data_IF_736653166570
#
_entry.id   IF_736653166570
#
_cell.length_a   1.000
_cell.length_b   1.000
_cell.length_c   1.000
_cell.angle_alpha   90.00
_cell.angle_beta   90.00
_cell.angle_gamma   90.00
#
_symmetry.space_group_name_H-M   'P 1'
#
loop_
_entity.id
_entity.type
_entity.pdbx_description
1 polymer ?
#
# COMPACT_ATOMS: atom_id res chain seq x y z
N UNK A 1 11.21 2.21 -11.71
CA UNK A 1 11.64 1.65 -10.57
C UNK A 1 9.95 1.32 -10.37
N UNK A 2 9.65 0.52 -9.08
CA UNK A 2 8.28 0.42 -8.46
C UNK A 2 7.81 1.75 -7.71
N UNK A 3 6.43 2.05 -8.10
CA UNK A 3 5.58 2.31 -6.63
C UNK A 3 5.82 1.61 -5.21
N UNK A 4 5.34 2.30 -4.03
CA UNK A 4 5.20 2.09 -3.13
C UNK A 4 3.41 1.49 -3.33
N UNK A 5 2.55 1.63 -4.21
CA UNK A 5 1.76 1.10 -4.84
C UNK A 5 1.48 -0.55 -5.14
N UNK A 6 2.53 -0.09 -6.46
CA UNK A 6 2.86 -1.58 -7.24
C UNK A 6 3.52 -2.60 -6.19
N UNK A 7 4.36 -1.87 -5.17
CA UNK A 7 5.11 -3.20 -4.21
C UNK A 7 3.94 -3.78 -3.57
N UNK A 8 3.21 -2.95 -3.05
CA UNK A 8 1.88 -3.54 -1.83
C UNK A 8 1.28 -4.35 -2.91
N UNK A 9 1.28 -4.26 -4.16
CA UNK A 9 0.33 -5.24 -4.82
C UNK A 9 1.18 -6.78 -5.46
N UNK A 10 2.33 -6.46 -5.82
CA UNK A 10 3.17 -7.25 -5.94
C UNK A 10 3.45 -8.50 -4.70
N UNK A 11 3.16 -7.61 -3.51
CA UNK A 11 3.46 -8.83 -2.23
C UNK A 11 2.02 -9.06 -2.11
N UNK A 12 0.83 -8.80 -2.19
CA UNK A 12 -0.45 -9.44 -1.54
C UNK A 12 -1.03 -10.11 -2.51
N UNK A 13 -0.82 -9.82 -4.22
CA UNK A 13 -1.21 -10.95 -4.98
C UNK A 13 -0.74 -12.41 -4.89
N UNK A 14 -1.78 -13.23 -4.77
CA UNK A 14 -1.15 -14.48 -5.75
C UNK A 14 -0.31 -14.51 -6.99
N UNK A 15 0.74 -15.45 -7.20
CA UNK A 15 1.67 -15.03 -8.43
C UNK A 15 0.93 -15.67 -9.47
N UNK A 16 0.73 -17.01 -9.03
CA UNK A 16 -0.19 -17.88 -9.90
C UNK A 16 -1.77 -17.87 -10.63
N UNK A 17 -2.30 -17.06 -9.28
CA UNK A 17 -4.17 -16.68 -9.23
C UNK A 17 -4.07 -15.44 -9.93
N UNK A 18 -3.38 -14.63 -9.52
CA UNK A 18 -3.78 -13.52 -10.06
C UNK A 18 -4.87 -12.58 -8.90
N UNK A 19 -5.09 -13.59 -8.07
CA UNK A 19 -5.94 -12.90 -6.57
C UNK A 19 -5.37 -12.61 -5.26
N UNK A 20 -6.05 -11.77 -4.48
CA UNK A 20 -5.82 -11.43 -3.06
C UNK A 20 -6.60 -12.48 -2.22
N UNK A 21 -5.76 -12.53 -1.24
CA UNK A 21 -6.31 -13.64 0.15
C UNK A 21 -7.75 -12.30 0.70
N UNK A 22 -8.24 -13.14 1.40
CA UNK A 22 -9.58 -12.85 2.15
C UNK A 22 -9.20 -11.57 2.93
N UNK A 23 -8.03 -11.78 3.76
CA UNK A 23 -7.60 -10.79 4.26
C UNK A 23 -6.86 -9.75 3.82
N UNK A 24 -5.98 -9.60 2.68
CA UNK A 24 -5.86 -8.89 1.41
C UNK A 24 -6.68 -7.79 1.44
N UNK A 25 -7.58 -8.95 0.69
CA UNK A 25 -8.88 -8.03 -0.27
C UNK A 25 -9.71 -6.80 0.68
N UNK A 26 -10.01 -7.65 2.23
CA UNK A 26 -10.08 -5.62 3.15
C UNK A 26 -9.61 -5.02 3.56
N UNK A 27 -7.95 -5.13 3.14
CA UNK A 27 -7.17 -4.11 3.62
C UNK A 27 -7.07 -3.16 2.85
N UNK A 28 -6.53 -3.79 1.80
CA UNK A 28 -5.57 -3.18 0.10
C UNK A 28 -6.15 -1.64 -0.42
N UNK A 29 -7.32 -1.64 -0.37
CA UNK A 29 -7.81 0.35 -0.80
C UNK A 29 -7.12 0.55 0.74
N UNK A 30 -7.32 0.62 1.86
CA UNK A 30 -6.31 1.56 2.37
C UNK A 30 -5.15 1.54 2.70
N UNK A 31 -4.46 0.54 2.51
CA UNK A 31 -3.35 0.60 2.18
C UNK A 31 -2.85 1.22 0.98
N UNK A 32 -3.22 1.16 -0.02
CA UNK A 32 -3.12 1.79 -1.20
C UNK A 32 -2.97 3.35 -1.31
N UNK A 33 -3.94 3.50 -0.14
CA UNK A 33 -4.28 5.19 -0.13
C UNK A 33 -3.37 5.64 0.74
N UNK A 34 -3.06 5.25 1.65
CA UNK A 34 -1.81 5.12 2.87
C UNK A 34 -0.59 5.56 1.87
N UNK A 35 -0.22 4.56 1.11
CA UNK A 35 0.48 4.76 -0.02
C UNK A 35 0.97 5.65 -0.79
N UNK A 36 -0.10 6.02 -1.28
CA UNK A 36 0.27 7.48 -1.66
C UNK A 36 0.72 8.13 -1.20
N UNK A 37 0.10 8.76 0.14
CA UNK A 37 0.41 9.79 1.32
C UNK A 37 1.94 9.67 1.72
N UNK A 38 2.00 8.07 1.56
CA UNK A 38 3.78 8.46 1.84
C UNK A 38 4.54 8.51 0.86
N UNK A 39 4.17 8.29 -0.40
CA UNK A 39 5.22 8.76 -1.42
C UNK A 39 5.25 10.30 -1.74
N UNK A 40 3.81 10.93 -1.23
CA UNK A 40 3.75 12.39 -1.19
C UNK A 40 5.00 12.49 -0.21
N UNK A 41 5.10 12.01 0.99
CA UNK A 41 6.09 12.29 1.84
C UNK A 41 7.26 12.16 1.89
N UNK A 42 7.83 11.34 1.12
CA UNK A 42 8.90 11.08 1.04
C UNK A 42 9.46 11.85 -0.91
N UNK A 43 8.70 12.51 -1.44
CA UNK A 43 8.04 13.60 -2.35
C UNK A 43 8.63 14.91 -1.68
N UNK A 44 8.65 15.18 -0.75
CA UNK A 44 8.24 16.22 0.82
C UNK A 44 7.39 17.48 0.43
N UNK A 45 6.40 16.68 -0.57
CA UNK A 45 5.08 17.67 -0.84
C UNK A 45 4.11 17.98 -0.10
N UNK A 46 4.07 16.67 1.01
CA UNK A 46 3.12 16.84 1.95
C UNK A 46 4.20 16.58 3.52
N UNK A 47 3.54 16.94 4.94
CA UNK A 47 4.16 16.43 6.19
C UNK A 47 2.88 15.75 6.75
N UNK A 48 2.99 15.14 7.87
CA UNK A 48 1.70 14.40 8.69
C UNK A 48 2.36 14.89 10.46
N UNK A 49 1.37 14.94 11.09
CA UNK A 49 1.40 14.68 12.28
C UNK A 49 0.26 13.94 13.33
N UNK A 50 0.09 13.99 14.17
CA UNK A 50 -0.48 12.66 14.92
C UNK A 50 -2.25 13.41 14.90
N UNK A 51 -2.38 14.53 14.68
CA UNK A 51 -3.81 15.22 13.99
C UNK A 51 -3.54 16.07 12.75
N UNK A 52 -3.15 16.35 11.84
CA UNK A 52 -2.86 17.14 11.02
C UNK A 52 -1.96 16.61 9.88
N UNK A 53 -2.72 16.24 8.18
CA UNK A 53 -1.92 16.29 7.24
C UNK A 53 -1.61 17.75 6.58
N UNK A 54 -0.65 18.09 5.98
CA UNK A 54 -0.45 19.46 5.55
C UNK A 54 0.39 19.39 4.38
N UNK A 55 0.01 19.97 3.00
CA UNK A 55 0.47 20.39 1.80
C UNK A 55 1.47 21.23 2.36
N UNK A 56 3.36 20.95 1.82
CA UNK A 56 3.92 21.42 2.03
C UNK A 56 4.28 22.16 0.71
N UNK A 57 4.22 21.57 -0.30
CA UNK A 57 3.97 21.93 -2.11
C UNK A 57 3.47 20.90 -3.00
N UNK A 58 1.99 22.32 -3.72
CA UNK A 58 1.85 21.47 -4.55
C UNK A 58 1.95 21.46 -5.69
N UNK A 59 3.33 21.55 -6.25
CA UNK A 59 3.51 21.52 -7.82
C UNK A 59 3.33 20.01 -8.02
N UNK A 60 3.16 20.10 -9.20
CA UNK A 60 3.40 18.57 -10.09
C UNK A 60 4.15 17.67 -9.45
N UNK A 61 3.93 16.55 -9.22
CA UNK A 61 4.76 15.35 -9.21
C UNK A 61 5.52 14.67 -10.66
N UNK A 62 4.43 14.93 -11.37
CA UNK A 62 4.31 14.75 -13.19
C UNK A 62 3.78 12.59 -12.32
N UNK A 63 3.21 12.20 -11.49
CA UNK A 63 2.77 11.23 -11.48
C UNK A 63 0.82 11.61 -11.21
N UNK A 64 -0.15 11.18 -11.74
CA UNK A 64 -1.50 11.48 -11.90
C UNK A 64 -1.88 11.28 -10.94
N UNK A 65 -1.60 10.05 -9.91
CA UNK A 65 -2.53 9.76 -9.21
C UNK A 65 -1.87 10.62 -8.27
N UNK A 66 -0.89 10.98 -8.05
CA UNK A 66 -0.41 11.94 -6.80
C UNK A 66 -0.63 13.38 -6.85
N UNK A 67 -1.13 13.48 -8.10
CA UNK A 67 -0.99 14.89 -8.32
C UNK A 67 -3.22 15.26 -8.27
N UNK A 68 -3.16 14.25 -8.34
CA UNK A 68 -5.07 13.81 -7.77
C UNK A 68 -5.16 14.12 -6.28
N UNK A 69 -4.19 13.29 -5.42
CA UNK A 69 -4.22 13.21 -4.26
C UNK A 69 -3.94 14.36 -3.51
N UNK A 70 -2.69 15.09 -4.21
CA UNK A 70 -2.10 16.93 -3.60
C UNK A 70 -3.76 17.58 -4.26
N UNK A 71 -4.36 17.42 -5.45
CA UNK A 71 -5.30 18.64 -5.53
C UNK A 71 -6.27 18.36 -4.36
N UNK A 72 -6.98 17.14 -4.10
CA UNK A 72 -7.77 17.04 -3.02
C UNK A 72 -7.45 17.44 -1.67
N UNK A 73 -6.21 17.00 -0.91
CA UNK A 73 -5.67 17.57 -0.04
C UNK A 73 -5.91 19.43 0.06
N UNK A 74 -5.19 20.57 -1.00
CA UNK A 74 -4.91 20.99 -0.96
C UNK A 74 -6.23 22.24 -1.17
N UNK A 75 -7.68 21.51 -1.95
CA UNK A 75 -8.98 22.11 -2.23
C UNK A 75 -9.78 22.07 -0.66
N UNK A 76 -8.93 21.39 0.50
CA UNK A 76 -9.72 21.09 1.72
C UNK A 76 -9.89 22.69 2.93
N UNK A 77 -10.94 23.06 2.70
CA UNK A 77 -11.11 24.38 3.33
C UNK A 77 -10.82 24.33 5.07
N UNK A 78 -10.44 23.08 5.25
CA UNK A 78 -10.29 22.33 6.89
C UNK A 78 -9.22 21.44 6.39
N UNK A 79 -8.52 22.14 8.15
CA UNK A 79 -7.23 20.61 8.06
C UNK A 79 -8.04 19.60 8.92
N UNK A 80 -7.56 18.20 8.24
CA UNK A 80 -7.89 17.07 8.76
C UNK A 80 -6.42 16.35 9.40
N UNK A 81 -7.11 14.92 10.34
CA UNK A 81 -5.89 13.98 10.44
C UNK A 81 -5.48 13.10 9.27
N UNK A 82 -4.12 12.79 9.15
CA UNK A 82 -4.29 11.89 8.19
C UNK A 82 -5.42 10.27 7.91
N UNK A 83 -5.26 9.95 9.20
CA UNK A 83 -6.83 8.80 9.17
C UNK A 83 -7.79 9.36 8.12
N UNK A 84 -8.08 10.39 8.51
CA UNK A 84 -9.73 11.47 8.24
C UNK A 84 -9.40 11.05 6.21
N UNK A 85 -7.90 11.46 5.89
CA UNK A 85 -6.93 11.44 4.42
C UNK A 85 -7.43 10.27 4.01
N UNK A 86 -6.88 8.98 4.61
CA UNK A 86 -6.61 7.62 4.14
C UNK A 86 -8.32 6.91 3.86
N UNK A 87 -9.24 7.30 4.66
CA UNK A 87 -10.75 6.93 4.89
C UNK A 87 -11.60 7.87 3.20
N UNK A 88 -11.06 9.34 3.38
CA UNK A 88 -11.70 9.86 2.41
C UNK A 88 -11.13 9.42 0.81
N UNK A 89 -10.01 9.51 0.89
CA UNK A 89 -8.99 9.08 -0.69
C UNK A 89 -9.68 7.39 -0.96
N UNK A 90 -9.93 6.98 -0.11
CA UNK A 90 -10.70 5.67 -0.19
C UNK A 90 -11.57 5.43 -0.68
N UNK A 91 -13.03 6.37 -0.54
CA UNK A 91 -13.89 6.78 -1.08
C UNK A 91 -14.04 7.37 -1.89
N UNK A 92 -13.18 8.52 -2.44
CA UNK A 92 -13.12 9.25 -3.86
C UNK A 92 -12.50 8.75 -4.44
N UNK A 93 -11.48 7.71 -4.57
CA UNK A 93 -10.82 7.02 -5.35
C UNK A 93 -11.22 5.60 -5.52
N UNK A 94 -12.39 5.28 -5.76
CA UNK A 94 -13.09 3.64 -5.72
C UNK A 94 -12.12 2.22 -6.81
N UNK A 95 -11.66 3.40 -7.81
CA UNK A 95 -11.14 2.24 -8.69
C UNK A 95 -9.65 2.30 -8.72
N UNK A 96 -8.89 2.77 -7.97
CA UNK A 96 -7.46 2.88 -7.56
C UNK A 96 -6.82 1.86 -7.40
N UNK A 97 -7.59 0.49 -7.17
CA UNK A 97 -6.94 -0.84 -6.93
C UNK A 97 -6.69 -1.34 -8.78
N UNK A 98 -7.86 -1.34 -9.22
CA UNK A 98 -8.31 -1.47 -10.63
C UNK A 98 -7.18 -1.06 -11.68
N UNK A 99 -7.03 0.26 -11.44
CA UNK A 99 -6.40 1.37 -12.23
C UNK A 99 -5.08 0.75 -12.02
N UNK A 100 -4.15 0.71 -10.92
CA UNK A 100 -3.38 0.15 -10.74
C UNK A 100 -2.76 -1.27 -11.15
N UNK A 101 -3.30 -1.92 -11.09
CA UNK A 101 -3.53 -3.44 -12.00
C UNK A 101 -3.00 -3.15 -13.61
N UNK A 102 -3.79 -2.55 -13.60
CA UNK A 102 -3.96 -2.27 -15.36
C UNK A 102 -2.31 -1.63 -15.92
N UNK A 103 -2.05 -0.42 -15.19
CA UNK A 103 -0.83 0.28 -15.61
C UNK A 103 0.23 -0.68 -15.01
N UNK A 104 0.23 -1.87 -14.13
CA UNK A 104 1.06 -2.91 -13.92
C UNK A 104 1.17 -4.04 -14.97
N UNK A 105 -0.04 -4.03 -15.65
CA UNK A 105 -0.27 -5.34 -17.11
C UNK A 105 0.45 -3.99 -18.13
N UNK A 106 0.30 -3.21 -18.31
CA UNK A 106 1.18 -2.00 -19.33
C UNK A 106 2.64 -1.96 -19.33
N UNK A 107 3.20 -1.96 -17.79
CA UNK A 107 4.82 -2.26 -17.36
C UNK A 107 4.83 -3.51 -17.56
N UNK A 108 4.24 -4.56 -18.16
CA UNK A 108 4.71 -6.18 -18.34
C UNK A 108 4.85 -6.61 -16.70
N UNK A 109 4.21 -6.37 -15.80
CA UNK A 109 4.85 -6.80 -14.35
C UNK A 109 3.38 -7.64 -14.12
N UNK A 110 2.14 -7.41 -14.66
CA UNK A 110 1.19 -8.61 -14.51
C UNK A 110 0.68 -8.95 -15.68
N UNK A 111 -0.09 -10.15 -16.18
CA UNK A 111 -0.80 -10.41 -16.96
C UNK A 111 -2.05 -10.28 -16.77
N UNK A 112 -3.18 -9.79 -17.63
CA UNK A 112 -4.63 -9.70 -17.69
C UNK A 112 -4.67 -11.08 -18.29
N UNK A 113 -5.89 -11.99 -17.52
CA UNK A 113 -6.22 -12.88 -17.61
C UNK A 113 -7.86 -12.94 -17.40
N UNK A 114 -8.90 -12.73 -18.86
CA UNK A 114 -10.01 -12.97 -18.82
C UNK A 114 -10.66 -14.01 -18.30
N UNK A 115 -11.71 -14.00 -17.02
CA UNK A 115 -12.04 -15.39 -16.23
C UNK A 115 -13.86 -15.38 -16.40
N UNK A 116 -14.21 -16.40 -17.27
CA UNK A 116 -15.92 -16.31 -17.17
C UNK A 116 -16.40 -17.71 -16.11
N UNK A 117 -16.77 -16.55 -15.02
CA UNK A 117 -17.54 -17.72 -13.91
C UNK A 117 -19.27 -18.06 -14.78
N UNK A 118 -19.38 -19.28 -13.98
CA UNK A 118 -20.83 -20.00 -14.37
C UNK A 118 -21.99 -19.39 -14.59
N UNK A 119 -22.21 -18.07 -14.04
CA UNK A 119 -22.62 -17.03 -14.18
C UNK A 119 -22.26 -15.79 -15.02
N UNK A 120 -23.04 -15.45 -15.86
CA UNK A 120 -22.22 -14.74 -17.40
C UNK A 120 -21.66 -13.62 -17.19
N UNK A 121 -20.97 -13.37 -15.55
CA UNK A 121 -20.39 -11.90 -15.42
C UNK A 121 -18.56 -12.52 -16.01
N UNK A 122 -17.79 -11.37 -16.48
CA UNK A 122 -16.42 -11.72 -16.86
C UNK A 122 -16.01 -11.28 -15.38
N UNK A 123 -14.96 -11.77 -15.00
CA UNK A 123 -13.81 -11.61 -14.10
C UNK A 123 -12.49 -11.34 -14.61
N UNK A 124 -11.56 -10.40 -14.16
CA UNK A 124 -10.46 -10.23 -14.46
C UNK A 124 -9.17 -10.72 -13.28
N UNK A 125 -8.29 -11.43 -14.11
CA UNK A 125 -7.37 -11.96 -12.96
C UNK A 125 -5.91 -11.02 -13.57
N UNK A 126 -5.14 -11.41 -12.25
CA UNK A 126 -3.48 -10.60 -12.60
C UNK A 126 -2.92 -11.37 -12.25
N UNK A 127 -2.25 -12.29 -12.46
CA UNK A 127 -1.16 -13.02 -12.77
C UNK A 127 -0.06 -12.55 -12.59
N UNK A 128 1.61 -12.98 -11.77
CA UNK A 128 2.29 -12.02 -12.21
C UNK A 128 3.23 -12.37 -13.10
N UNK A 129 3.63 -11.72 -14.19
CA UNK A 129 4.39 -12.09 -15.22
C UNK A 129 5.88 -12.35 -15.12
N UNK A 130 6.55 -10.99 -14.13
CA UNK A 130 7.87 -11.21 -13.64
C UNK A 130 7.72 -11.44 -12.18
N UNK A 131 8.65 -12.52 -11.76
CA UNK A 131 8.37 -12.80 -10.28
C UNK A 131 9.86 -12.06 -9.81
N UNK A 132 10.79 -12.08 -10.16
CA UNK A 132 11.91 -10.84 -9.94
C UNK A 132 11.99 -9.67 -9.11
N UNK A 133 10.73 -8.89 -9.36
CA UNK A 133 10.75 -7.42 -8.95
C UNK A 133 9.79 -8.31 -7.55
N UNK A 134 9.10 -9.17 -7.35
CA UNK A 134 8.83 -9.78 -6.34
C UNK A 134 9.50 -10.10 -5.29
N UNK A 135 10.70 -11.17 -5.85
CA UNK A 135 11.55 -11.46 -4.93
C UNK A 135 12.62 -10.67 -4.68
N UNK A 136 12.63 -9.80 -5.32
CA UNK A 136 14.39 -8.43 -4.84
C UNK A 136 13.44 -7.79 -3.64
N UNK A 137 12.11 -7.54 -3.46
CA UNK A 137 11.04 -6.39 -2.58
C UNK A 137 11.50 -7.73 -1.50
N UNK A 138 11.24 -8.88 -1.90
CA UNK A 138 10.95 -10.02 -0.18
C UNK A 138 12.13 -10.01 0.30
N UNK A 139 13.42 -10.38 -0.40
CA UNK A 139 14.89 -10.65 -0.25
C UNK A 139 14.97 -9.18 0.66
N UNK A 140 14.68 -8.05 0.11
CA UNK A 140 15.18 -6.48 0.66
C UNK A 140 14.12 -6.83 2.08
N UNK A 141 12.96 -6.89 2.23
CA UNK A 141 12.29 -7.10 3.77
C UNK A 141 12.83 -8.08 4.48
N UNK A 142 13.24 -9.08 3.75
CA UNK A 142 13.92 -9.82 4.70
C UNK A 142 15.20 -9.91 5.76
N UNK A 143 16.07 -9.36 4.63
CA UNK A 143 17.44 -8.68 5.13
C UNK A 143 17.56 -7.75 5.95
N UNK A 144 16.24 -6.93 6.10
CA UNK A 144 15.72 -5.62 6.58
C UNK A 144 15.27 -6.40 8.39
N UNK A 145 14.21 -7.20 8.37
CA UNK A 145 14.03 -7.28 9.42
C UNK A 145 14.14 -8.83 9.47
N UNK A 146 15.34 -10.09 9.75
CA UNK A 146 15.80 -10.84 9.77
C UNK A 146 17.17 -10.69 9.90
N UNK A 147 17.88 -9.46 9.33
CA UNK A 147 19.76 -9.51 9.12
C UNK A 147 20.08 -8.56 9.78
N UNK A 148 18.75 -7.40 10.44
CA UNK A 148 19.06 -6.14 10.22
C UNK A 148 19.99 -5.16 9.64
N UNK A 149 19.47 -5.38 8.36
CA UNK A 149 19.92 -4.67 7.57
C UNK A 149 19.41 -3.45 7.37
N UNK A 150 19.82 -2.10 7.15
CA UNK A 150 19.56 -0.58 7.70
C UNK A 150 18.51 -0.35 6.11
N UNK A 151 17.23 0.00 6.21
CA UNK A 151 16.66 0.41 5.37
C UNK A 151 17.00 1.95 5.08
N UNK A 152 16.43 2.29 3.83
CA UNK A 152 16.05 3.47 3.52
C UNK A 152 14.74 3.89 3.87
N UNK A 153 14.26 5.11 3.27
CA UNK A 153 13.32 5.66 3.37
C UNK A 153 11.96 5.07 3.29
N UNK A 154 12.07 4.61 2.08
CA UNK A 154 10.96 4.04 1.09
C UNK A 154 10.96 2.46 1.37
N UNK A 155 11.61 1.94 2.14
CA UNK A 155 11.69 0.16 2.17
C UNK A 155 10.77 0.65 3.84
N UNK A 156 11.09 1.21 4.78
CA UNK A 156 10.36 1.36 6.08
C UNK A 156 9.39 1.69 5.65
N UNK A 157 9.08 2.47 4.81
CA UNK A 157 7.56 2.84 4.84
C UNK A 157 6.86 1.70 4.16
N UNK A 158 7.11 1.00 3.30
CA UNK A 158 6.85 -0.74 2.59
C UNK A 158 6.59 -1.38 4.07
N UNK A 159 7.37 -1.82 4.51
CA UNK A 159 7.44 -2.61 5.96
C UNK A 159 6.14 -2.05 6.66
N UNK A 160 6.46 -0.44 7.20
CA UNK A 160 5.46 -0.13 8.15
C UNK A 160 4.18 -0.33 8.01
N UNK A 161 3.70 -0.24 6.49
CA UNK A 161 2.55 -0.47 6.38
C UNK A 161 1.86 -1.93 5.90
N UNK A 162 3.06 -2.60 5.67
CA UNK A 162 2.57 -3.85 5.25
C UNK A 162 2.73 -4.35 6.82
N UNK A 163 3.12 -4.61 8.07
CA UNK A 163 3.15 -4.33 9.52
C UNK A 163 1.68 -4.11 9.71
N UNK A 164 1.55 -2.94 9.77
CA UNK A 164 0.14 -2.45 10.32
C UNK A 164 -0.64 -2.93 9.65
N UNK A 165 -1.11 -3.29 8.90
CA UNK A 165 -2.09 -3.99 7.79
C UNK A 165 -2.80 -5.65 8.33
N UNK A 166 -1.37 -6.06 9.27
CA UNK A 166 -1.67 -7.32 9.08
C UNK A 166 -1.08 -8.36 8.25
N UNK A 167 -0.51 -7.84 6.96
CA UNK A 167 -0.27 -8.14 5.67
C UNK A 167 1.39 -8.96 5.39
N UNK A 168 2.30 -8.51 6.66
CA UNK A 168 3.40 -8.30 6.63
C UNK A 168 3.71 -9.98 7.15
N UNK A 169 3.01 -10.56 8.37
CA UNK A 169 2.98 -12.64 8.02
C UNK A 169 2.96 -13.31 7.44
N UNK A 170 2.15 -12.74 5.97
CA UNK A 170 2.47 -13.67 4.84
C UNK A 170 3.11 -14.10 4.02
N UNK A 171 4.16 -13.06 4.31
CA UNK A 171 5.52 -13.05 3.74
C UNK A 171 6.89 -13.99 4.71
N UNK A 172 6.00 -14.27 5.20
CA UNK A 172 7.39 -15.79 5.80
C UNK A 172 6.72 -16.64 6.61
N UNK A 173 7.34 -17.83 6.95
CA UNK A 173 7.29 -18.58 7.42
C UNK A 173 6.67 -18.73 8.77
N UNK A 174 6.36 -19.91 9.53
CA UNK A 174 5.21 -19.89 10.62
C UNK A 174 5.86 -19.56 11.65
N UNK A 175 7.35 -20.29 11.59
CA UNK A 175 8.46 -19.98 12.60
C UNK A 175 9.04 -18.46 12.86
N UNK A 176 9.39 -17.98 11.48
CA UNK A 176 9.97 -16.61 11.33
C UNK A 176 8.69 -15.66 11.96
N UNK A 177 7.42 -15.45 11.88
CA UNK A 177 6.50 -14.38 11.85
C UNK A 177 7.42 -14.06 13.33
N UNK A 178 7.06 -14.41 14.06
CA UNK A 178 7.15 -13.60 15.54
C UNK A 178 8.45 -12.87 16.03
N UNK A 179 9.37 -12.99 15.13
CA UNK A 179 10.25 -12.49 15.16
C UNK A 179 10.39 -11.13 13.93
N UNK A 180 9.90 -11.67 12.46
CA UNK A 180 9.23 -10.43 11.95
C UNK A 180 8.73 -9.40 12.28
N UNK A 181 7.90 -9.83 12.88
CA UNK A 181 6.84 -8.76 13.23
C UNK A 181 7.11 -7.41 14.19
N UNK A 182 8.07 -8.59 15.22
CA UNK A 182 8.79 -7.81 16.69
C UNK A 182 9.83 -6.71 15.50
N UNK A 183 10.85 -7.01 14.72
CA UNK A 183 11.53 -6.26 13.79
C UNK A 183 10.49 -5.07 13.31
N UNK A 184 9.71 -5.18 12.60
CA UNK A 184 8.91 -4.76 11.75
C UNK A 184 8.06 -3.22 12.93
N UNK A 185 7.48 -3.74 13.96
CA UNK A 185 6.86 -2.82 14.98
C UNK A 185 8.23 -1.76 15.76
N UNK A 186 9.35 -2.36 15.75
CA UNK A 186 10.64 -1.26 15.89
C UNK A 186 10.83 -0.32 14.79
N UNK A 187 10.48 -0.64 13.79
CA UNK A 187 10.59 0.18 12.30
C UNK A 187 9.39 0.89 12.54
N UNK A 188 8.58 0.00 12.35
CA UNK A 188 7.06 0.96 12.02
C UNK A 188 6.62 1.76 13.41
N UNK A 189 6.41 1.55 14.44
CA UNK A 189 5.86 2.38 16.14
C UNK A 189 5.85 4.14 16.25
N UNK A 190 6.75 5.03 15.07
CA UNK A 190 6.87 6.14 14.96
C UNK A 190 6.26 6.54 13.40
N UNK A 191 6.05 5.82 12.95
CA UNK A 191 5.26 6.23 11.44
C UNK A 191 3.95 6.49 11.67
N UNK A 192 3.31 7.78 11.32
CA UNK A 192 2.65 8.74 11.41
C UNK A 192 1.14 8.34 10.67
N UNK A 193 1.75 8.34 8.93
CA UNK A 193 1.12 7.43 8.13
C UNK A 193 0.68 6.12 8.22
N UNK A 194 1.66 5.11 8.73
CA UNK A 194 1.08 3.80 8.93
C UNK A 194 0.29 3.83 10.19
N UNK A 195 0.21 4.36 11.07
CA UNK A 195 0.00 4.29 12.10
C UNK A 195 -1.76 5.06 12.26
N UNK A 196 -1.60 6.01 10.89
CA UNK A 196 -3.21 6.59 10.34
C UNK A 196 -3.70 5.72 9.59
N UNK A 197 -3.03 4.41 8.67
CA UNK A 197 -3.47 3.18 8.05
C UNK A 197 -4.21 2.46 9.50
N UNK A 198 -3.46 1.99 10.24
CA UNK A 198 -4.40 1.00 11.08
C UNK A 198 -5.63 1.54 11.77
N UNK A 199 -5.06 2.86 12.15
CA UNK A 199 -6.43 3.55 12.43
C UNK A 199 -8.00 3.54 11.78
N UNK A 200 -7.41 3.68 10.50
CA UNK A 200 -8.98 3.81 9.29
C UNK A 200 -9.29 2.22 9.08
N UNK A 201 -8.54 1.21 8.75
CA UNK A 201 -8.66 0.11 8.96
C UNK A 201 -9.58 -0.23 10.36
N UNK A 202 -9.23 -0.29 11.27
CA UNK A 202 -9.78 -0.56 12.65
C UNK A 202 -11.48 0.08 12.67
N UNK A 203 -11.25 1.33 12.34
CA UNK A 203 -12.48 2.28 12.63
C UNK A 203 -14.09 1.36 11.22
N UNK A 204 -13.54 0.65 10.35
CA UNK A 204 -14.27 -0.18 9.49
C UNK A 204 -14.29 -1.82 9.75
N UNK A 205 -13.63 -1.98 10.60
CA UNK A 205 -13.69 -3.15 11.23
C UNK A 205 -15.11 -3.10 12.59
N UNK A 206 -15.48 -2.31 12.87
CA UNK A 206 -15.72 -1.59 14.12
C UNK A 206 -17.41 -0.58 13.89
N UNK A 207 -17.38 -1.21 12.70
CA UNK A 207 -18.89 -0.62 11.65
C UNK A 207 -19.87 -1.98 11.33
N UNK A 208 -20.24 -3.42 11.99
CA UNK A 208 -20.71 -4.20 11.41
C UNK A 208 -21.37 -4.53 12.65
#
# INVERSE_FOLDING_TARGET
>A
MLSLTEKVLLLTINEDKGTFSFTASMVIDYILTGALLMELELLKRTTADKKTLKVLNSSSTNNPRLDEVLRQLHSSKKVHSPDYWVRKLRRSMKNLRKEILEEMVDKALLREEEHQTLIFFTTYRYPVRDIRGKKDIMDLIYRTLMRDEKPDQATTKLISLLHVSGLLPHLFDKDERKEAKKNANKISKDDILANAVKKAIQASSGSA
#
